data_IF_079609138229
#
_entry.id   IF_079609138229
#
_cell.length_a   1.000
_cell.length_b   1.000
_cell.length_c   1.000
_cell.angle_alpha   90.00
_cell.angle_beta   90.00
_cell.angle_gamma   90.00
#
_symmetry.space_group_name_H-M   'P 1'
#
loop_
_entity.id
_entity.type
_entity.pdbx_description
1 polymer ?
#
# COMPACT_ATOMS: atom_id res chain seq x y z
N UNK A 1 -22.89 -37.23 -3.35
CA UNK A 1 -20.98 -36.46 -3.23
C UNK A 1 -21.14 -35.07 -3.10
N UNK A 2 -21.85 -34.65 -4.12
CA UNK A 2 -21.46 -33.10 -5.14
C UNK A 2 -21.94 -32.35 -3.90
N UNK A 3 -23.36 -32.69 -3.23
CA UNK A 3 -23.37 -31.80 -2.57
C UNK A 3 -22.60 -31.75 -0.35
N UNK A 4 -22.03 -32.99 -0.43
CA UNK A 4 -20.94 -32.75 0.83
C UNK A 4 -19.70 -31.86 0.25
N UNK A 5 -19.05 -32.32 -0.79
CA UNK A 5 -17.94 -31.14 -1.56
C UNK A 5 -18.11 -29.64 -1.51
N UNK A 6 -19.39 -29.31 -1.79
CA UNK A 6 -20.06 -28.03 -2.01
C UNK A 6 -20.31 -27.55 -0.57
N UNK A 7 -20.27 -28.07 0.56
CA UNK A 7 -20.28 -27.52 1.98
C UNK A 7 -19.61 -27.58 2.38
N UNK A 8 -18.68 -28.22 2.59
CA UNK A 8 -17.22 -28.59 2.70
C UNK A 8 -16.48 -27.47 2.17
N UNK A 9 -16.61 -26.73 1.35
CA UNK A 9 -16.23 -25.58 -0.09
C UNK A 9 -16.69 -24.46 0.70
N UNK A 10 -17.87 -24.43 1.10
CA UNK A 10 -18.29 -23.18 1.64
C UNK A 10 -18.10 -22.90 3.15
N UNK A 11 -17.85 -24.24 4.05
CA UNK A 11 -17.28 -23.65 5.28
C UNK A 11 -16.13 -23.38 5.44
N UNK A 12 -15.18 -24.19 4.69
CA UNK A 12 -13.95 -24.03 4.13
C UNK A 12 -13.70 -22.34 3.83
N UNK A 13 -14.40 -21.71 3.00
CA UNK A 13 -15.09 -20.30 2.67
C UNK A 13 -15.10 -19.20 3.75
N UNK A 14 -16.08 -19.49 4.44
CA UNK A 14 -16.71 -19.00 5.37
C UNK A 14 -15.25 -18.85 6.73
N UNK A 15 -14.46 -19.91 6.49
CA UNK A 15 -13.57 -19.97 7.56
C UNK A 15 -12.54 -19.08 7.61
N UNK A 16 -11.87 -18.86 5.97
CA UNK A 16 -10.81 -18.62 5.96
C UNK A 16 -11.21 -16.66 5.85
N UNK A 17 -12.89 -16.53 5.64
CA UNK A 17 -13.05 -15.09 5.32
C UNK A 17 -13.40 -13.92 6.94
N UNK A 18 -13.45 -15.53 7.70
CA UNK A 18 -13.59 -15.21 8.82
C UNK A 18 -11.96 -14.46 9.93
N UNK A 19 -11.36 -15.30 9.54
CA UNK A 19 -10.27 -15.40 9.42
C UNK A 19 -9.51 -14.21 9.09
N UNK A 20 -9.61 -13.25 7.83
CA UNK A 20 -9.53 -12.51 7.41
C UNK A 20 -9.44 -11.27 8.11
N UNK A 21 -11.46 -11.08 8.04
CA UNK A 21 -11.91 -10.11 8.71
C UNK A 21 -11.51 -9.69 10.10
N UNK A 22 -11.03 -10.93 10.90
CA UNK A 22 -10.58 -10.85 12.06
C UNK A 22 -9.33 -10.30 12.42
N UNK A 23 -8.73 -10.83 11.59
CA UNK A 23 -7.31 -10.41 11.62
C UNK A 23 -6.81 -8.54 11.20
N UNK A 24 -8.37 -8.63 10.09
CA UNK A 24 -8.51 -6.66 9.70
C UNK A 24 -8.87 -6.22 10.75
N UNK A 25 -9.88 -6.23 11.88
CA UNK A 25 -10.08 -5.57 12.83
C UNK A 25 -8.94 -5.50 13.82
N UNK A 26 -8.58 -6.54 14.43
CA UNK A 26 -6.97 -6.57 15.23
C UNK A 26 -6.26 -5.66 14.62
N UNK A 27 -5.93 -5.67 13.48
CA UNK A 27 -4.71 -4.77 12.83
C UNK A 27 -4.96 -3.74 13.00
N UNK A 28 -6.38 -3.03 12.99
CA UNK A 28 -7.15 -1.83 13.14
C UNK A 28 -7.26 -1.38 14.42
N UNK A 29 -7.43 -2.46 15.36
CA UNK A 29 -7.70 -1.85 16.76
C UNK A 29 -6.47 -1.30 17.67
N UNK A 30 -5.70 -2.52 17.27
CA UNK A 30 -4.04 -2.61 17.28
C UNK A 30 -3.36 -0.90 16.90
N UNK A 31 -3.54 -0.43 15.57
CA UNK A 31 -2.82 0.81 15.09
C UNK A 31 -3.71 1.65 15.58
N UNK A 32 -4.93 1.82 15.84
CA UNK A 32 -5.67 3.04 16.71
C UNK A 32 -5.06 2.92 18.25
N UNK A 33 -4.04 2.23 18.64
CA UNK A 33 -4.34 1.88 20.53
C UNK A 33 -5.40 1.60 21.11
N UNK A 34 -6.25 0.94 20.68
CA UNK A 34 -7.16 0.48 21.22
C UNK A 34 -7.47 -1.00 22.30
N UNK A 35 -6.04 -1.71 21.26
CA UNK A 35 -5.55 -2.70 21.84
C UNK A 35 -4.37 -3.10 22.24
N UNK A 36 -4.17 -3.33 23.23
CA UNK A 36 -2.40 -3.55 23.59
C UNK A 36 -2.45 -5.45 23.69
N UNK A 37 -1.51 -5.54 22.94
CA UNK A 37 -1.52 -7.18 22.84
C UNK A 37 -0.32 -7.18 23.10
N UNK A 38 0.04 -8.93 23.62
CA UNK A 38 1.09 -9.63 24.11
C UNK A 38 2.16 -9.94 22.91
N UNK A 39 3.78 -10.36 23.29
CA UNK A 39 4.06 -10.52 22.09
C UNK A 39 4.03 -12.08 20.69
N UNK A 40 3.29 -12.80 21.95
CA UNK A 40 2.87 -14.01 20.63
C UNK A 40 1.44 -13.48 19.85
N UNK A 41 0.52 -13.61 20.23
CA UNK A 41 -0.98 -12.71 19.55
C UNK A 41 -0.38 -11.50 18.60
N UNK A 42 0.91 -10.92 18.97
CA UNK A 42 1.22 -9.94 17.64
C UNK A 42 1.61 -10.48 16.91
N UNK A 43 2.87 -11.78 17.17
CA UNK A 43 3.70 -11.97 16.36
C UNK A 43 2.93 -12.76 15.63
N UNK A 44 1.61 -13.57 15.90
CA UNK A 44 0.45 -14.02 15.08
C UNK A 44 -0.30 -13.09 14.06
N UNK A 45 -0.46 -11.97 14.84
CA UNK A 45 -1.21 -11.22 14.17
C UNK A 45 -0.65 -10.47 12.48
N UNK A 46 0.87 -10.30 12.86
CA UNK A 46 1.78 -10.03 12.06
C UNK A 46 2.21 -11.15 10.73
N UNK A 47 2.11 -12.10 11.57
CA UNK A 47 2.41 -13.10 10.28
C UNK A 47 1.23 -13.25 9.07
N UNK A 48 -0.05 -13.23 9.95
CA UNK A 48 -1.63 -13.25 9.21
C UNK A 48 -1.72 -12.28 8.36
N UNK A 49 -1.36 -10.81 8.53
CA UNK A 49 -0.95 -9.65 7.59
C UNK A 49 0.07 -9.79 6.79
N UNK A 50 0.95 -10.61 7.24
CA UNK A 50 2.46 -10.85 6.18
C UNK A 50 2.17 -11.73 4.67
N UNK A 51 1.20 -12.88 5.23
CA UNK A 51 0.38 -14.02 4.62
C UNK A 51 -1.12 -13.26 4.08
N UNK A 52 -1.72 -12.34 4.22
CA UNK A 52 -2.93 -12.13 3.47
C UNK A 52 -3.30 -12.89 2.22
N UNK A 53 -2.30 -12.59 1.20
CA UNK A 53 -2.35 -13.28 -0.39
C UNK A 53 -2.71 -14.53 -0.29
N UNK A 54 -1.31 -14.97 0.55
CA UNK A 54 -1.95 -16.50 0.35
C UNK A 54 -3.32 -17.06 0.62
N UNK A 55 -3.62 -16.52 1.59
CA UNK A 55 -5.23 -16.44 2.28
C UNK A 55 -6.27 -16.25 1.55
N UNK A 56 -5.59 -15.41 0.23
CA UNK A 56 -6.73 -14.69 -0.75
C UNK A 56 -6.78 -15.68 -1.85
N UNK A 57 -5.32 -16.32 -1.92
CA UNK A 57 -5.15 -17.67 -2.79
C UNK A 57 -5.73 -18.96 -2.74
N UNK A 58 -5.56 -19.09 -1.31
CA UNK A 58 -6.54 -20.28 -0.69
C UNK A 58 -8.05 -20.09 -0.85
N UNK A 59 -8.95 -18.80 -0.19
CA UNK A 59 -9.87 -19.08 -0.77
C UNK A 59 -10.43 -19.02 -2.24
N UNK A 60 -9.41 -18.58 -3.07
CA UNK A 60 -10.17 -18.89 -4.66
C UNK A 60 -10.00 -20.23 -4.86
N UNK A 61 -8.89 -20.87 -4.42
CA UNK A 61 -8.37 -22.48 -4.69
C UNK A 61 -9.93 -23.41 -4.15
N UNK A 62 -10.16 -22.95 -3.01
CA UNK A 62 -11.47 -23.78 -2.28
C UNK A 62 -12.72 -23.06 -3.07
N UNK A 63 -12.84 -21.95 -3.67
CA UNK A 63 -13.73 -21.68 -4.60
C UNK A 63 -14.10 -22.42 -5.78
N UNK A 64 -12.80 -22.89 -6.27
CA UNK A 64 -12.83 -23.46 -7.79
C UNK A 64 -13.28 -24.59 -7.59
N UNK A 65 -13.11 -25.41 -6.36
CA UNK A 65 -13.53 -26.89 -6.20
C UNK A 65 -14.73 -27.54 -7.24
N UNK A 66 -15.88 -26.81 -6.21
CA UNK A 66 -17.34 -27.27 -6.55
C UNK A 66 -17.39 -26.65 -8.24
N UNK A 67 -16.75 -25.83 -8.57
CA UNK A 67 -17.17 -25.38 -10.24
C UNK A 67 -16.55 -25.81 -10.81
N UNK A 68 -15.18 -26.78 -10.47
CA UNK A 68 -14.51 -27.23 -11.30
C UNK A 68 -15.24 -29.55 -11.67
N UNK A 69 -15.60 -29.30 -9.94
CA UNK A 69 -16.82 -30.47 -9.72
C UNK A 69 -18.13 -30.80 -11.18
N UNK A 70 -18.42 -29.45 -10.73
CA UNK A 70 -19.77 -29.52 -11.97
C UNK A 70 -19.42 -29.43 -13.16
N UNK A 71 -18.36 -28.79 -13.57
CA UNK A 71 -17.75 -28.74 -14.96
C UNK A 71 -18.02 -30.19 -15.69
N UNK A 72 -16.79 -31.19 -14.64
CA UNK A 72 -16.04 -32.58 -15.14
C UNK A 72 -17.47 -33.77 -15.20
N UNK A 73 -18.61 -32.97 -14.42
CA UNK A 73 -19.68 -33.99 -14.29
C UNK A 73 -20.48 -33.94 -15.57
N UNK A 74 -21.20 -32.28 -15.73
CA UNK A 74 -21.80 -31.94 -16.65
C UNK A 74 -21.25 -32.65 -17.81
N UNK A 75 -19.97 -32.15 -18.36
CA UNK A 75 -19.22 -32.91 -18.87
C UNK A 75 -19.69 -34.64 -20.01
N UNK A 76 -19.10 -35.43 -18.45
CA UNK A 76 -19.09 -36.64 -18.52
C UNK A 76 -20.84 -37.15 -18.40
N UNK A 77 -21.50 -36.16 -18.15
CA UNK A 77 -22.74 -36.39 -18.04
C UNK A 77 -23.60 -37.15 -19.72
N UNK A 78 -23.91 -38.52 -19.42
CA UNK A 78 -24.42 -38.76 -21.25
C UNK A 78 -26.20 -38.56 -21.03
N UNK A 79 -26.49 -38.18 -22.58
CA UNK A 79 -27.95 -37.85 -22.84
C UNK A 79 -28.81 -38.77 -23.15
N UNK A 80 -28.69 -40.01 -22.51
CA UNK A 80 -29.43 -41.48 -22.55
C UNK A 80 -30.61 -41.50 -21.69
N UNK A 81 -31.61 -41.83 -21.69
CA UNK A 81 -32.98 -42.48 -20.46
C UNK A 81 -33.51 -43.01 -21.26
N UNK A 82 -34.38 -43.69 -20.65
CA UNK A 82 -35.61 -44.48 -20.53
C UNK A 82 -36.65 -43.70 -21.21
N UNK A 83 -37.13 -42.66 -20.78
CA UNK A 83 -38.37 -41.80 -21.17
C UNK A 83 -37.69 -40.41 -21.40
N UNK A 84 -38.76 -39.93 -21.90
CA UNK A 84 -38.28 -38.53 -22.64
C UNK A 84 -38.04 -37.21 -21.62
N UNK A 85 -38.78 -37.80 -20.20
CA UNK A 85 -38.59 -36.65 -19.15
C UNK A 85 -37.17 -36.55 -18.82
N UNK A 86 -36.51 -37.88 -18.77
CA UNK A 86 -35.33 -38.27 -18.03
C UNK A 86 -34.04 -37.98 -19.31
N UNK A 87 -34.69 -37.61 -20.06
CA UNK A 87 -33.45 -36.95 -20.95
C UNK A 87 -33.81 -35.56 -21.25
N UNK A 88 -34.88 -34.92 -20.85
CA UNK A 88 -34.94 -33.42 -20.62
C UNK A 88 -34.10 -33.20 -19.53
N UNK A 89 -34.40 -33.60 -18.71
CA UNK A 89 -33.32 -33.48 -17.09
C UNK A 89 -32.27 -33.48 -17.62
N UNK A 90 -31.67 -34.37 -18.10
CA UNK A 90 -29.99 -34.33 -18.48
C UNK A 90 -29.66 -33.34 -19.27
N UNK A 91 -30.24 -33.50 -20.64
CA UNK A 91 -30.03 -31.79 -21.12
C UNK A 91 -30.03 -31.05 -20.40
N UNK A 92 -31.25 -30.86 -19.81
CA UNK A 92 -30.98 -29.22 -19.00
C UNK A 92 -29.86 -29.36 -17.79
N UNK A 93 -29.63 -30.32 -17.33
CA UNK A 93 -28.12 -30.68 -16.31
C UNK A 93 -27.19 -30.34 -17.08
N UNK A 94 -27.03 -30.78 -18.53
CA UNK A 94 -25.47 -30.53 -19.51
C UNK A 94 -25.87 -29.00 -19.44
N UNK A 95 -26.88 -28.10 -19.90
CA UNK A 95 -26.96 -26.82 -20.42
C UNK A 95 -26.66 -25.96 -19.32
N UNK A 96 -27.23 -26.56 -18.17
CA UNK A 96 -26.96 -25.64 -16.84
C UNK A 96 -25.15 -26.03 -16.23
N UNK A 97 -24.63 -27.11 -16.30
CA UNK A 97 -23.27 -27.08 -16.27
C UNK A 97 -22.52 -26.60 -16.82
N UNK A 98 -23.04 -26.32 -18.05
CA UNK A 98 -22.01 -25.64 -19.18
C UNK A 98 -22.21 -24.48 -19.04
N UNK A 99 -23.43 -23.33 -18.67
CA UNK A 99 -23.36 -22.23 -18.40
C UNK A 99 -22.57 -21.96 -16.64
N UNK A 100 -22.89 -22.92 -16.02
CA UNK A 100 -21.95 -22.74 -15.27
C UNK A 100 -20.80 -22.29 -14.70
N UNK A 101 -19.99 -23.04 -16.17
CA UNK A 101 -18.32 -23.20 -16.36
C UNK A 101 -17.78 -22.07 -17.00
N UNK A 102 -18.80 -22.07 -17.64
CA UNK A 102 -18.86 -20.01 -18.11
C UNK A 102 -19.02 -18.91 -17.23
N UNK A 103 -19.87 -19.11 -16.17
CA UNK A 103 -20.29 -18.00 -15.51
C UNK A 103 -18.77 -18.55 -14.39
N UNK A 104 -17.95 -19.72 -14.04
CA UNK A 104 -16.78 -19.74 -13.32
C UNK A 104 -15.67 -19.02 -13.91
N UNK A 105 -15.66 -19.37 -15.25
CA UNK A 105 -14.55 -18.47 -15.99
C UNK A 105 -14.56 -17.12 -16.05
N UNK A 106 -15.22 -16.49 -16.53
CA UNK A 106 -15.48 -14.77 -16.11
C UNK A 106 -15.15 -14.53 -14.55
N UNK A 107 -16.03 -15.11 -13.67
CA UNK A 107 -15.71 -14.79 -12.35
C UNK A 107 -14.35 -14.95 -12.24
N UNK A 108 -13.37 -16.23 -12.47
CA UNK A 108 -11.86 -16.32 -12.36
C UNK A 108 -11.05 -14.88 -12.82
N UNK A 109 -11.44 -14.96 -14.33
CA UNK A 109 -11.01 -13.52 -14.96
C UNK A 109 -11.11 -12.36 -14.51
N UNK A 110 -12.24 -11.99 -14.04
CA UNK A 110 -13.01 -10.85 -13.42
C UNK A 110 -11.60 -10.81 -12.09
N UNK A 111 -11.41 -11.83 -11.34
CA UNK A 111 -10.93 -11.55 -10.02
C UNK A 111 -9.15 -11.51 -10.19
N UNK A 112 -8.59 -12.04 -11.29
CA UNK A 112 -7.65 -12.24 -12.12
C UNK A 112 -7.05 -10.97 -12.55
N UNK A 113 -7.90 -10.22 -13.13
CA UNK A 113 -8.10 -8.70 -13.81
C UNK A 113 -7.64 -7.40 -12.34
N UNK A 114 -8.64 -8.00 -11.12
CA UNK A 114 -8.70 -7.58 -10.13
C UNK A 114 -7.26 -7.46 -9.14
N UNK A 115 -6.94 -8.09 -9.47
CA UNK A 115 -5.75 -8.58 -8.22
C UNK A 115 -4.71 -8.08 -8.79
N UNK A 116 -4.52 -8.31 -10.61
CA UNK A 116 -3.45 -7.86 -11.17
C UNK A 116 -3.41 -6.40 -11.60
N UNK A 117 -4.64 -6.52 -12.48
CA UNK A 117 -4.51 -4.77 -13.02
C UNK A 117 -4.91 -3.89 -11.63
N UNK A 118 -5.92 -4.53 -10.74
CA UNK A 118 -6.25 -3.31 -9.77
C UNK A 118 -5.84 -3.09 -8.90
N UNK A 119 -4.30 -4.12 -8.65
CA UNK A 119 -3.17 -3.72 -7.62
C UNK A 119 -2.57 -2.74 -8.49
N UNK A 120 -1.98 -3.24 -9.18
CA UNK A 120 -0.99 -2.17 -10.25
C UNK A 120 -1.35 -0.81 -10.23
N UNK A 121 -2.59 -0.19 -10.29
CA UNK A 121 -3.48 0.66 -10.72
C UNK A 121 -3.23 1.64 -9.30
N UNK A 122 -3.34 0.73 -7.88
CA UNK A 122 -3.43 1.06 -6.92
C UNK A 122 -1.87 1.48 -6.45
N UNK A 123 -1.13 0.61 -6.94
CA UNK A 123 0.29 0.61 -6.48
C UNK A 123 1.56 1.79 -7.19
N UNK A 124 0.86 2.65 -8.38
CA UNK A 124 1.66 3.40 -8.87
C UNK A 124 1.97 4.45 -7.95
N UNK A 125 3.08 4.30 -7.54
CA UNK A 125 3.94 5.13 -6.43
C UNK A 125 3.99 6.94 -7.62
N UNK A 126 4.36 7.74 -6.85
CA UNK A 126 4.36 9.39 -7.61
C UNK A 126 5.79 9.37 -7.89
N UNK A 127 6.26 9.59 -8.95
CA UNK A 127 7.63 9.93 -9.09
C UNK A 127 7.93 11.61 -8.25
N UNK A 128 8.81 11.31 -7.72
CA UNK A 128 9.38 12.49 -7.22
C UNK A 128 10.09 13.02 -8.10
N UNK A 129 9.96 14.91 -7.58
CA UNK A 129 10.68 16.08 -7.91
C UNK A 129 12.26 15.66 -7.98
N UNK A 130 13.35 15.98 -8.92
CA UNK A 130 14.34 15.95 -8.92
C UNK A 130 15.36 17.05 -8.23
N UNK A 131 16.08 16.46 -7.88
CA UNK A 131 17.12 17.54 -6.44
C UNK A 131 17.43 18.54 -7.57
N UNK A 132 17.25 19.88 -6.90
CA UNK A 132 17.72 20.95 -7.46
C UNK A 132 19.00 21.23 -6.44
N UNK A 133 19.94 22.09 -7.28
CA UNK A 133 21.29 23.07 -7.38
C UNK A 133 21.38 23.51 -5.77
N UNK A 134 22.10 23.41 -4.82
CA UNK A 134 22.65 24.59 -3.81
C UNK A 134 23.96 24.65 -3.57
N UNK A 135 24.20 26.32 -3.24
CA UNK A 135 25.42 26.61 -2.89
C UNK A 135 25.76 25.91 -1.54
N UNK A 136 27.33 25.13 -1.44
CA UNK A 136 27.97 24.51 -0.53
C UNK A 136 29.07 24.81 -0.47
N UNK A 137 29.85 25.59 0.43
CA UNK A 137 30.71 26.17 1.21
C UNK A 137 31.08 26.04 2.44
N UNK A 138 32.53 25.38 3.01
CA UNK A 138 32.72 25.02 4.27
C UNK A 138 31.77 24.89 5.46
N UNK A 139 31.35 23.66 4.91
CA UNK A 139 30.06 22.58 5.43
C UNK A 139 28.78 23.54 5.80
N UNK A 140 28.27 24.67 4.86
CA UNK A 140 27.02 25.40 4.89
C UNK A 140 26.55 25.31 3.88
N UNK A 141 25.05 24.46 3.67
CA UNK A 141 24.33 24.60 2.47
C UNK A 141 23.68 25.76 2.38
N UNK A 142 23.47 26.61 1.42
CA UNK A 142 22.65 27.71 1.09
C UNK A 142 22.03 27.74 -0.02
N UNK A 143 20.79 28.14 0.18
CA UNK A 143 19.70 28.18 -0.78
C UNK A 143 19.11 29.37 -0.73
N UNK A 144 18.89 30.39 -1.99
CA UNK A 144 18.30 31.50 -1.47
C UNK A 144 16.86 31.04 -2.15
N UNK A 145 16.05 32.04 -1.55
CA UNK A 145 14.56 32.35 -1.15
C UNK A 145 13.81 32.59 -2.69
N UNK A 146 14.64 32.87 -3.80
CA UNK A 146 14.21 33.07 -4.92
C UNK A 146 14.00 31.59 -5.69
N UNK A 147 14.86 30.88 -4.93
CA UNK A 147 14.47 29.02 -5.38
C UNK A 147 13.58 28.40 -4.96
N UNK A 148 13.48 28.76 -3.48
CA UNK A 148 12.29 28.34 -2.63
C UNK A 148 10.52 29.16 -2.39
N UNK A 149 10.61 30.17 -3.36
CA UNK A 149 9.32 31.14 -2.88
C UNK A 149 7.94 31.36 -3.36
N UNK A 150 7.94 30.34 -4.44
CA UNK A 150 6.73 30.07 -5.12
C UNK A 150 5.70 29.29 -4.68
N UNK A 151 5.97 28.62 -3.55
CA UNK A 151 4.99 27.86 -2.80
C UNK A 151 5.13 26.26 -3.10
N UNK A 152 6.07 26.01 -3.57
CA UNK A 152 6.04 24.55 -4.53
C UNK A 152 7.12 24.08 -2.97
N UNK A 153 7.14 22.43 -3.20
CA UNK A 153 7.50 21.34 -2.78
C UNK A 153 9.10 21.77 -3.44
N UNK A 154 10.42 22.02 -2.75
CA UNK A 154 11.40 21.99 -3.61
C UNK A 154 12.04 20.88 -3.03
N UNK A 155 13.07 20.19 -3.49
CA UNK A 155 13.72 19.21 -2.76
C UNK A 155 15.41 19.39 -3.56
N UNK A 156 16.21 18.97 -1.85
CA UNK A 156 17.84 18.98 -2.27
C UNK A 156 18.01 17.72 -1.87
N UNK A 157 19.27 17.17 -2.29
CA UNK A 157 20.01 15.98 -2.29
C UNK A 157 21.73 16.58 -1.61
N UNK A 158 21.81 15.72 0.02
CA UNK A 158 23.43 15.94 0.00
C UNK A 158 24.08 14.31 0.58
N UNK A 159 25.21 14.34 0.26
CA UNK A 159 25.62 13.13 0.38
C UNK A 159 26.50 13.43 1.91
N UNK A 160 26.03 12.78 2.79
CA UNK A 160 26.83 12.61 4.50
C UNK A 160 28.09 11.97 4.30
N UNK A 161 28.52 12.59 5.34
CA UNK A 161 30.36 11.83 5.57
C UNK A 161 30.53 10.63 5.74
N UNK A 162 29.26 9.83 5.83
CA UNK A 162 29.69 8.56 5.75
C UNK A 162 29.31 7.74 4.15
N UNK A 163 29.13 8.64 3.25
CA UNK A 163 28.79 7.97 2.22
C UNK A 163 26.80 8.22 2.03
N UNK A 164 26.04 8.19 2.40
CA UNK A 164 24.88 8.45 2.84
C UNK A 164 24.06 9.28 2.13
N UNK A 165 23.83 8.98 0.74
CA UNK A 165 22.91 9.67 0.18
C UNK A 165 21.54 10.04 0.37
N UNK A 166 21.47 11.61 1.59
CA UNK A 166 20.64 11.58 2.02
C UNK A 166 19.37 12.67 0.95
N UNK A 167 18.28 12.92 1.65
CA UNK A 167 17.83 14.30 0.72
C UNK A 167 16.49 15.37 1.35
N UNK A 168 16.79 16.45 1.24
CA UNK A 168 15.94 17.27 2.15
C UNK A 168 15.06 18.25 1.75
N UNK A 169 13.98 18.91 2.00
CA UNK A 169 12.91 19.59 1.15
C UNK A 169 12.94 20.74 2.06
N UNK A 170 12.41 21.74 1.17
CA UNK A 170 11.98 23.57 1.51
C UNK A 170 10.85 23.29 1.20
N UNK A 171 9.56 24.37 1.66
CA UNK A 171 8.54 24.51 1.54
C UNK A 171 7.75 25.92 1.94
N UNK A 172 7.85 27.07 1.32
CA UNK A 172 7.07 28.31 1.95
C UNK A 172 5.30 27.60 2.40
N UNK A 173 5.53 28.61 3.90
CA UNK A 173 4.45 28.19 4.70
C UNK A 173 3.37 29.56 4.46
N UNK A 174 2.09 29.31 4.58
CA UNK A 174 1.31 30.44 4.65
C UNK A 174 1.96 31.35 5.93
N UNK A 175 2.03 32.48 5.30
CA UNK A 175 2.60 33.52 6.46
C UNK A 175 4.04 33.94 6.29
N UNK A 176 4.69 33.64 5.23
CA UNK A 176 6.18 33.76 4.21
C UNK A 176 7.17 32.99 5.26
N UNK A 177 6.60 32.22 6.47
CA UNK A 177 7.86 30.95 6.55
C UNK A 177 8.13 30.17 5.82
N UNK A 178 9.06 29.09 6.58
CA UNK A 178 9.31 28.15 5.81
C UNK A 178 9.48 26.71 6.29
N UNK A 179 9.04 25.81 5.73
CA UNK A 179 9.17 24.44 6.36
C UNK A 179 10.46 23.70 5.91
N UNK A 180 11.20 23.64 6.57
CA UNK A 180 12.47 22.51 6.16
C UNK A 180 12.77 21.54 7.33
N UNK A 181 13.44 20.16 6.13
CA UNK A 181 13.48 18.94 7.05
C UNK A 181 13.49 18.03 6.25
N UNK A 182 14.05 16.57 6.43
CA UNK A 182 14.86 15.46 5.60
C UNK A 182 13.17 15.09 5.03
N UNK A 183 13.73 14.74 3.87
CA UNK A 183 12.81 14.16 2.93
C UNK A 183 12.53 12.23 3.25
N UNK A 184 12.40 12.60 4.44
CA UNK A 184 12.21 10.67 5.54
C UNK A 184 11.17 11.62 6.52
N UNK A 185 10.90 9.92 7.45
CA UNK A 185 9.49 10.65 7.79
C UNK A 185 10.01 9.37 9.12
N UNK A 186 10.08 9.39 9.85
CA UNK A 186 9.56 8.90 11.60
C UNK A 186 8.93 7.09 11.15
N UNK A 187 7.83 7.06 11.24
CA UNK A 187 6.75 6.24 10.33
C UNK A 187 7.56 5.50 8.84
N UNK A 188 7.73 5.87 7.68
CA UNK A 188 8.09 5.28 6.78
C UNK A 188 9.86 5.64 6.48
N UNK A 189 10.42 5.86 6.93
CA UNK A 189 11.72 6.20 6.64
C UNK A 189 12.01 7.04 5.53
N UNK A 190 13.12 6.78 4.68
CA UNK A 190 13.63 7.67 3.50
C UNK A 190 12.28 7.81 2.08
N UNK A 191 10.99 7.30 2.11
CA UNK A 191 10.04 6.95 1.33
C UNK A 191 9.91 8.37 0.62
N UNK A 192 9.96 9.57 1.15
CA UNK A 192 9.99 10.78 0.38
C UNK A 192 8.49 11.41 0.33
N UNK A 193 8.59 12.70 -0.08
CA UNK A 193 7.26 13.39 -0.16
C UNK A 193 6.37 14.03 -1.37
N UNK A 194 5.78 14.02 -2.20
CA UNK A 194 5.47 14.56 -3.39
C UNK A 194 4.45 15.67 -3.16
N UNK A 195 3.85 16.64 -3.96
CA UNK A 195 2.75 17.26 -3.99
C UNK A 195 1.81 17.00 -4.86
N UNK A 196 0.61 17.25 -4.58
CA UNK A 196 -0.48 16.95 -5.13
C UNK A 196 -1.79 17.85 -4.52
N UNK A 197 -2.43 18.31 -5.21
CA UNK A 197 -3.33 19.52 -5.18
C UNK A 197 -3.20 20.37 -4.05
N UNK A 198 -2.16 20.59 -3.82
CA UNK A 198 -1.67 22.02 -3.19
C UNK A 198 -1.18 21.45 -1.52
N UNK A 199 -1.30 19.70 -1.32
CA UNK A 199 -1.02 19.42 -0.15
C UNK A 199 0.38 18.57 -0.35
N UNK A 200 1.16 18.56 0.61
CA UNK A 200 2.44 17.63 0.92
C UNK A 200 1.79 16.31 1.39
N UNK A 201 1.93 14.76 0.63
CA UNK A 201 2.01 13.40 0.73
C UNK A 201 2.95 12.66 0.75
N UNK A 202 3.26 11.76 2.20
CA UNK A 202 3.79 10.88 2.23
C UNK A 202 4.16 10.05 1.33
N UNK A 203 4.69 9.62 0.73
CA UNK A 203 4.93 8.73 -0.71
C UNK A 203 4.54 7.10 -0.37
N UNK A 204 4.84 6.74 1.19
CA UNK A 204 4.35 5.60 1.60
C UNK A 204 3.19 5.71 2.39
N UNK A 205 3.13 6.48 3.03
CA UNK A 205 1.61 6.09 3.94
C UNK A 205 0.32 6.82 2.90
N UNK A 206 0.60 7.65 2.14
CA UNK A 206 -0.34 8.69 1.39
C UNK A 206 -0.92 8.91 2.02
N UNK A 207 -0.48 9.69 3.44
CA UNK A 207 -1.18 10.95 4.50
C UNK A 207 -0.55 12.27 4.06
N UNK A 208 -2.01 12.94 4.02
CA UNK A 208 -1.56 14.54 3.62
C UNK A 208 -0.83 15.36 4.57
N UNK A 209 0.05 15.92 4.65
CA UNK A 209 0.71 16.59 5.35
C UNK A 209 0.25 18.04 6.33
N UNK A 210 -0.05 18.45 7.18
CA UNK A 210 -0.17 19.89 7.34
C UNK A 210 0.84 20.83 7.47
N UNK A 211 1.02 21.81 6.06
CA UNK A 211 2.19 22.33 5.67
C UNK A 211 2.60 23.56 6.80
N UNK A 212 1.72 24.10 7.69
CA UNK A 212 1.90 24.36 9.23
C UNK A 212 2.99 23.76 10.05
N UNK A 213 2.65 22.24 9.63
CA UNK A 213 3.34 21.42 10.67
C UNK A 213 4.94 20.94 10.43
N UNK A 214 5.08 21.27 8.93
CA UNK A 214 6.28 20.66 8.12
C UNK A 214 7.67 21.70 8.97
N UNK A 215 8.29 20.89 9.81
CA UNK A 215 9.17 21.13 10.46
C UNK A 215 9.15 21.31 11.98
N UNK A 216 8.41 20.52 12.45
CA UNK A 216 7.71 19.76 14.16
C UNK A 216 7.77 18.30 13.94
N UNK A 217 8.26 17.92 14.98
CA UNK A 217 9.07 16.49 15.04
C UNK A 217 7.47 15.68 15.22
N UNK A 218 6.82 14.34 14.35
CA UNK A 218 6.23 13.24 15.16
C UNK A 218 5.52 12.90 13.50
N UNK A 219 5.03 11.69 13.45
CA UNK A 219 4.29 10.81 12.50
C UNK A 219 4.74 11.07 11.33
N UNK A 220 3.89 11.16 10.28
CA UNK A 220 4.59 11.39 8.80
C UNK A 220 5.00 12.90 8.27
N UNK A 221 5.22 13.63 9.21
CA UNK A 221 5.85 15.00 9.19
C UNK A 221 7.33 14.21 9.30
N UNK A 222 7.96 15.44 7.56
CA UNK A 222 9.32 15.32 7.69
C UNK A 222 10.32 16.00 8.76
N UNK A 223 11.15 14.88 8.81
CA UNK A 223 12.34 15.12 10.29
C UNK A 223 12.77 16.77 10.04
N UNK A 224 12.73 16.93 11.08
CA UNK A 224 12.89 18.14 11.34
C UNK A 224 14.97 18.22 11.93
N UNK A 225 15.60 19.32 11.32
CA UNK A 225 16.79 19.94 11.76
C UNK A 225 17.23 21.27 12.08
N UNK A 226 17.68 21.94 12.50
CA UNK A 226 18.63 23.25 12.58
C UNK A 226 18.57 23.44 11.69
N UNK A 227 18.07 24.43 10.99
CA UNK A 227 18.63 25.53 9.90
C UNK A 227 18.22 27.27 10.66
N UNK A 228 18.95 28.17 9.84
CA UNK A 228 18.56 29.60 9.66
C UNK A 228 17.99 30.59 8.53
N UNK A 229 16.97 31.20 8.41
CA UNK A 229 16.00 31.29 7.25
C UNK A 229 16.19 33.15 7.83
N UNK A 230 17.13 34.08 7.00
CA UNK A 230 16.85 35.13 6.91
C UNK A 230 17.73 35.60 5.87
N UNK A 231 17.62 36.91 5.66
CA UNK A 231 18.68 37.75 4.80
C UNK A 231 18.60 37.36 3.51
N UNK A 232 17.10 36.92 3.19
CA UNK A 232 17.16 36.69 1.56
C UNK A 232 17.63 35.01 1.53
N UNK A 233 17.79 34.15 2.22
CA UNK A 233 18.57 33.05 2.18
C UNK A 233 17.90 31.64 3.32
N UNK A 234 18.15 30.28 2.91
CA UNK A 234 18.51 29.16 3.99
C UNK A 234 19.45 29.00 4.72
N UNK A 235 20.20 28.79 5.31
CA UNK A 235 21.21 28.03 5.56
C UNK A 235 21.16 27.27 6.51
N UNK A 236 22.04 25.67 6.22
CA UNK A 236 21.88 24.36 7.12
C UNK A 236 23.20 23.92 6.95
N UNK A 237 23.66 23.89 8.30
CA UNK A 237 25.19 23.42 8.62
C UNK A 237 25.03 21.73 8.14
N UNK A 238 26.03 21.01 7.58
CA UNK A 238 26.32 19.94 6.88
C UNK A 238 26.57 18.89 8.30
N UNK A 239 26.63 19.61 9.39
CA UNK A 239 27.21 18.50 10.44
C UNK A 239 25.63 18.12 10.98
N UNK A 240 24.51 19.20 11.00
CA UNK A 240 23.39 18.57 11.55
C UNK A 240 22.78 17.64 10.55
N UNK A 241 23.07 17.32 9.23
CA UNK A 241 22.83 16.33 8.48
C UNK A 241 23.34 15.54 8.89
N UNK A 242 24.93 15.63 8.71
CA UNK A 242 25.38 13.69 9.02
C UNK A 242 24.79 13.33 10.02
N UNK A 243 24.21 14.37 11.16
CA UNK A 243 24.16 12.73 12.37
C UNK A 243 22.80 12.10 11.95
N UNK A 244 22.21 12.77 11.26
CA UNK A 244 20.75 12.11 11.08
C UNK A 244 20.73 10.63 9.37
N UNK A 245 22.23 11.15 9.12
CA UNK A 245 22.48 9.97 7.88
C UNK A 245 21.87 8.23 7.95
N UNK A 246 21.16 7.81 9.28
CA UNK A 246 20.99 6.52 9.64
C UNK A 246 19.44 6.90 9.61
N UNK A 247 18.57 7.69 8.71
CA UNK A 247 17.22 8.01 8.72
C UNK A 247 16.89 7.45 7.04
N UNK A 248 18.17 6.76 6.28
CA UNK A 248 18.37 6.98 4.99
C UNK A 248 19.17 5.91 4.61
N UNK A 249 19.20 4.70 5.49
CA UNK A 249 19.25 3.25 5.49
C UNK A 249 18.34 1.87 6.11
#
# INVERSE_FOLDING_TARGET
>A
SNAICFKIAVVLSMIILLVQHITSLLQIMQGSILLYMDDFSFSVLVWLINNAPLMIMAQISVFMIPAAASVIIGFKTAVVGENAAEIRTKRAFKRKSRKSALAALLAAITVILTLTVGVSIMNIKPTLTPPEPYELHDGVATINYVQVSDGHLHRFQYKAKDGTVMRFIIIKKNGGAYGVGLDACENCGDAGYYEKDGKIICRKCDVAINLATIGFKGGCNPIPFPYKAGHGKITIHTADLDVLSSHFK
#
